data_IF_013924948370
#
_entry.id   IF_013924948370
#
_cell.length_a   1.000
_cell.length_b   1.000
_cell.length_c   1.000
_cell.angle_alpha   90.00
_cell.angle_beta   90.00
_cell.angle_gamma   90.00
#
_symmetry.space_group_name_H-M   'P 1'
#
loop_
_entity.id
_entity.type
_entity.pdbx_description
1 polymer ?
#
# COMPACT_ATOMS: atom_id res chain seq x y z
N UNK A 1 -20.89 -36.19 -17.40
CA UNK A 1 -19.41 -35.79 -16.54
C UNK A 1 -19.09 -33.80 -16.79
N UNK A 2 -19.26 -33.48 -15.72
CA UNK A 2 -19.73 -31.95 -15.54
C UNK A 2 -18.35 -31.24 -15.06
N UNK A 3 -17.83 -30.04 -15.94
CA UNK A 3 -16.25 -29.81 -15.98
C UNK A 3 -15.99 -28.97 -14.83
N UNK A 4 -14.82 -29.16 -13.24
CA UNK A 4 -14.97 -28.95 -12.41
C UNK A 4 -14.40 -27.15 -12.62
N UNK A 5 -13.94 -26.94 -13.30
CA UNK A 5 -13.15 -25.66 -13.85
C UNK A 5 -13.76 -24.39 -14.51
N UNK A 6 -15.55 -24.96 -15.12
CA UNK A 6 -15.94 -23.92 -14.99
C UNK A 6 -16.69 -23.03 -13.48
N UNK A 7 -16.81 -24.02 -12.21
CA UNK A 7 -17.58 -23.33 -11.18
C UNK A 7 -16.62 -22.38 -10.83
N UNK A 8 -14.97 -22.33 -10.23
CA UNK A 8 -14.39 -21.71 -10.07
C UNK A 8 -14.53 -20.33 -10.56
N UNK A 9 -14.40 -19.91 -11.66
CA UNK A 9 -14.42 -18.61 -12.88
C UNK A 9 -15.52 -17.79 -12.32
N UNK A 10 -16.73 -19.21 -12.42
CA UNK A 10 -18.31 -18.00 -12.47
C UNK A 10 -18.02 -17.22 -10.63
N UNK A 11 -17.51 -18.36 -9.40
CA UNK A 11 -17.57 -18.07 -8.14
C UNK A 11 -17.01 -16.69 -8.09
N UNK A 12 -15.93 -16.61 -8.26
CA UNK A 12 -14.85 -14.92 -7.76
C UNK A 12 -16.02 -13.75 -8.76
N UNK A 13 -16.61 -13.70 -9.83
CA UNK A 13 -16.96 -12.70 -10.10
C UNK A 13 -18.53 -12.26 -9.40
N UNK A 14 -18.83 -13.50 -8.52
CA UNK A 14 -20.20 -13.26 -8.00
C UNK A 14 -20.07 -12.65 -6.78
N UNK A 15 -18.66 -12.96 -6.10
CA UNK A 15 -18.85 -12.80 -4.73
C UNK A 15 -18.35 -11.05 -4.13
N UNK A 16 -17.90 -10.36 -5.09
CA UNK A 16 -17.30 -8.88 -4.79
C UNK A 16 -18.23 -7.99 -5.60
N UNK A 17 -19.30 -7.08 -4.94
CA UNK A 17 -19.86 -5.92 -5.42
C UNK A 17 -18.86 -4.86 -5.66
N UNK A 18 -18.50 -4.24 -6.66
CA UNK A 18 -18.04 -2.90 -7.35
C UNK A 18 -18.81 -1.60 -6.39
N UNK A 19 -17.62 -1.12 -5.61
CA UNK A 19 -18.10 0.01 -5.18
C UNK A 19 -19.11 0.99 -6.00
N UNK A 20 -19.73 1.67 -5.30
CA UNK A 20 -20.55 2.80 -6.06
C UNK A 20 -19.64 3.73 -6.61
N UNK A 21 -18.84 4.29 -5.91
CA UNK A 21 -17.97 5.59 -6.02
C UNK A 21 -16.32 5.55 -5.66
N UNK A 22 -15.63 6.12 -6.40
CA UNK A 22 -14.54 6.37 -6.08
C UNK A 22 -14.36 7.05 -4.08
N UNK A 23 -15.06 7.68 -3.90
CA UNK A 23 -15.34 7.88 -2.54
C UNK A 23 -15.81 6.93 -1.36
N UNK A 24 -16.59 6.00 -2.17
CA UNK A 24 -16.91 4.61 -0.99
C UNK A 24 -16.02 3.72 -0.72
N UNK A 25 -14.49 3.80 -2.06
CA UNK A 25 -13.79 2.92 -1.63
C UNK A 25 -12.93 3.47 -0.65
N UNK A 26 -12.24 5.28 -1.08
CA UNK A 26 -11.56 5.92 0.16
C UNK A 26 -12.12 5.90 1.49
N UNK A 27 -13.22 5.80 1.43
CA UNK A 27 -13.77 5.61 3.00
C UNK A 27 -13.74 4.44 3.91
N UNK A 28 -13.86 3.21 2.86
CA UNK A 28 -13.46 1.75 3.36
C UNK A 28 -12.14 1.60 3.75
N UNK A 29 -11.21 2.50 3.21
CA UNK A 29 -9.91 2.76 2.90
C UNK A 29 -9.39 3.24 4.52
N UNK A 30 -10.25 4.58 4.76
CA UNK A 30 -10.14 5.36 6.21
C UNK A 30 -10.78 4.35 7.54
N UNK A 31 -11.56 3.58 7.13
CA UNK A 31 -12.19 2.82 8.35
C UNK A 31 -11.20 1.61 8.66
N UNK A 32 -10.29 0.98 7.46
CA UNK A 32 -9.90 -0.20 7.95
C UNK A 32 -8.30 0.69 8.34
N UNK A 33 -8.00 1.51 7.96
CA UNK A 33 -6.66 2.52 8.36
C UNK A 33 -6.80 3.01 10.11
N UNK A 34 -8.15 3.43 10.13
CA UNK A 34 -8.36 3.62 11.77
C UNK A 34 -8.54 2.66 12.47
N UNK A 35 -9.20 1.38 12.20
CA UNK A 35 -8.57 0.16 12.72
C UNK A 35 -7.40 -0.33 13.28
N UNK A 36 -6.79 -0.23 11.72
CA UNK A 36 -4.89 -0.55 12.13
C UNK A 36 -4.54 0.24 13.51
N UNK A 37 -4.57 1.93 12.90
CA UNK A 37 -3.89 2.60 14.21
C UNK A 37 -4.79 1.97 15.19
N UNK A 38 -5.94 2.05 15.65
CA UNK A 38 -6.73 1.99 17.09
C UNK A 38 -6.44 0.47 17.28
N UNK A 39 -6.21 -0.57 16.43
CA UNK A 39 -5.41 -2.05 17.34
C UNK A 39 -3.81 -1.51 17.95
N UNK A 40 -2.89 -0.65 17.04
CA UNK A 40 -1.48 -0.34 17.41
C UNK A 40 -1.23 0.16 18.84
N UNK A 41 -2.30 1.48 18.92
CA UNK A 41 -1.85 2.35 19.31
C UNK A 41 -2.91 2.48 20.64
N UNK A 42 -4.29 2.21 20.52
CA UNK A 42 -5.53 2.29 21.49
C UNK A 42 -5.76 3.41 21.46
N UNK A 43 -5.96 4.22 19.90
CA UNK A 43 -6.75 5.65 20.27
C UNK A 43 -7.94 6.14 20.02
N UNK A 44 -8.39 5.48 19.60
CA UNK A 44 -10.29 5.20 19.80
C UNK A 44 -10.41 5.91 18.42
N UNK A 45 -9.70 6.27 17.28
CA UNK A 45 -9.85 7.17 16.23
C UNK A 45 -11.41 6.30 15.48
N UNK A 46 -12.46 7.41 15.22
CA UNK A 46 -13.43 7.07 14.75
C UNK A 46 -13.10 6.45 12.79
N UNK A 47 -13.99 5.23 12.78
CA UNK A 47 -13.47 4.80 11.25
C UNK A 47 -14.00 5.17 10.39
N UNK A 48 -15.48 6.39 10.95
CA UNK A 48 -16.71 6.63 9.94
C UNK A 48 -16.03 8.42 9.43
N UNK A 49 -16.82 8.78 8.65
CA UNK A 49 -16.86 10.26 7.67
C UNK A 49 -15.59 10.63 7.68
N UNK A 50 -14.98 12.05 8.79
CA UNK A 50 -14.21 12.76 9.09
C UNK A 50 -12.94 12.23 10.43
N UNK A 51 -14.02 11.29 11.10
CA UNK A 51 -13.41 11.19 12.32
C UNK A 51 -11.63 10.60 12.50
N UNK A 52 -11.62 9.69 11.25
CA UNK A 52 -10.28 9.46 11.01
C UNK A 52 -9.26 10.28 10.41
N UNK A 53 -9.15 11.12 9.45
CA UNK A 53 -8.77 12.10 8.99
C UNK A 53 -8.13 13.27 10.46
N UNK A 54 -9.34 13.70 11.05
CA UNK A 54 -9.25 15.02 12.31
C UNK A 54 -8.49 14.03 13.22
N UNK A 55 -8.25 12.80 13.64
CA UNK A 55 -7.83 12.33 14.85
C UNK A 55 -6.27 12.31 14.23
N UNK A 56 -5.89 12.23 12.89
CA UNK A 56 -4.50 12.39 12.03
C UNK A 56 -3.86 13.90 12.27
N UNK A 57 -5.00 14.74 12.39
CA UNK A 57 -4.75 16.31 11.99
C UNK A 57 -3.75 17.46 13.11
N UNK A 58 -3.11 16.14 14.22
CA UNK A 58 -2.00 16.99 14.98
C UNK A 58 -0.89 16.42 14.41
N UNK A 59 -0.94 15.28 13.62
CA UNK A 59 1.08 14.76 12.78
C UNK A 59 0.99 13.74 13.99
N UNK A 60 0.84 13.95 15.55
CA UNK A 60 1.35 12.90 16.40
C UNK A 60 1.38 11.88 16.29
N UNK A 61 0.24 11.07 15.91
CA UNK A 61 -0.02 9.82 15.54
C UNK A 61 1.08 9.18 14.66
N UNK A 62 0.97 9.88 13.59
CA UNK A 62 2.13 9.86 12.69
C UNK A 62 2.96 9.82 12.84
N UNK A 63 3.70 10.74 13.28
CA UNK A 63 5.53 10.65 13.70
C UNK A 63 5.49 9.66 15.04
N UNK A 64 4.67 9.17 15.60
CA UNK A 64 4.65 8.17 16.81
C UNK A 64 4.58 6.99 16.20
N UNK A 65 4.06 6.24 14.65
CA UNK A 65 4.11 5.70 13.98
C UNK A 65 5.34 5.54 13.23
N UNK A 66 5.82 6.25 12.62
CA UNK A 66 7.00 6.50 11.90
C UNK A 66 8.20 6.15 13.09
N UNK A 67 8.26 6.74 14.07
CA UNK A 67 9.02 6.21 15.25
C UNK A 67 8.91 4.47 15.82
N UNK A 68 7.67 4.23 15.65
CA UNK A 68 7.48 2.37 16.27
C UNK A 68 8.11 1.84 14.79
N UNK A 69 8.20 2.09 13.42
CA UNK A 69 8.45 1.51 12.22
C UNK A 69 10.28 1.48 12.22
N UNK A 70 10.77 2.36 12.91
CA UNK A 70 12.13 2.97 12.88
C UNK A 70 12.45 1.98 14.11
N UNK A 71 11.41 1.70 15.30
CA UNK A 71 12.26 0.58 16.05
C UNK A 71 11.74 -0.96 15.46
N UNK A 72 11.20 -1.09 15.24
CA UNK A 72 11.16 -2.76 14.50
C UNK A 72 12.14 -2.95 13.64
N UNK A 73 12.64 -2.15 12.28
CA UNK A 73 13.92 -1.74 11.62
C UNK A 73 15.20 -2.05 12.56
N UNK A 74 15.10 -1.66 13.60
CA UNK A 74 16.27 -1.98 14.48
C UNK A 74 16.64 -3.24 15.46
N UNK A 75 14.84 -3.25 15.81
CA UNK A 75 15.18 -4.88 15.98
C UNK A 75 15.30 -5.94 15.26
N UNK A 76 15.24 -5.60 14.12
CA UNK A 76 14.85 -6.83 13.39
C UNK A 76 16.59 -6.68 12.29
N UNK A 77 17.69 -5.39 13.02
CA UNK A 77 19.22 -5.30 12.33
C UNK A 77 18.40 -4.92 10.88
N UNK A 78 17.54 -4.26 10.60
CA UNK A 78 17.33 -4.10 8.92
C UNK A 78 17.65 -2.44 8.67
N UNK A 79 18.21 -2.50 7.11
CA UNK A 79 18.96 -1.58 6.95
C UNK A 79 18.47 -0.05 7.05
N UNK A 80 16.97 0.16 7.12
CA UNK A 80 16.41 0.93 7.03
C UNK A 80 15.07 0.74 7.59
N UNK A 81 13.97 1.93 8.55
CA UNK A 81 14.19 2.95 8.60
C UNK A 81 15.51 3.32 9.43
N UNK A 82 16.27 4.06 9.67
CA UNK A 82 17.49 4.38 10.89
C UNK A 82 17.30 5.11 11.80
N UNK A 83 16.83 5.88 11.44
CA UNK A 83 16.30 7.23 11.95
C UNK A 83 14.57 7.54 12.33
N UNK A 84 14.18 7.70 13.23
CA UNK A 84 13.15 8.01 13.56
C UNK A 84 13.02 9.91 13.20
N UNK A 85 11.29 10.32 13.82
CA UNK A 85 11.28 11.33 13.65
C UNK A 85 11.29 12.56 15.35
N UNK A 86 11.62 13.35 15.16
CA UNK A 86 11.17 14.45 16.60
C UNK A 86 10.21 15.00 15.95
N UNK A 87 8.93 14.87 17.17
CA UNK A 87 7.83 15.97 17.09
C UNK A 87 7.09 16.66 18.24
N UNK A 88 6.64 17.04 18.25
CA UNK A 88 5.53 17.86 19.26
C UNK A 88 4.50 16.98 19.77
N UNK A 89 4.65 16.34 20.53
CA UNK A 89 3.68 15.62 21.45
C UNK A 89 2.62 16.02 21.53
N UNK A 90 2.90 16.90 22.97
CA UNK A 90 1.92 17.97 23.41
C UNK A 90 1.25 18.83 23.22
N UNK A 91 0.16 19.48 23.73
CA UNK A 91 -0.49 20.69 23.24
C UNK A 91 -1.18 21.25 21.71
N UNK A 92 -0.65 20.31 21.01
CA UNK A 92 -1.06 20.15 19.74
C UNK A 92 -2.29 20.68 19.06
N UNK A 93 -2.79 21.81 18.71
CA UNK A 93 -3.72 21.93 18.15
C UNK A 93 -4.07 21.49 16.56
N UNK A 94 -4.98 20.73 16.12
CA UNK A 94 -4.81 20.48 14.68
C UNK A 94 -4.83 22.11 13.99
N UNK A 95 -4.76 21.85 12.73
CA UNK A 95 -4.84 23.27 12.44
C UNK A 95 -3.54 24.82 12.53
N UNK A 96 -2.69 24.19 13.44
CA UNK A 96 -1.93 24.92 13.71
C UNK A 96 -0.64 24.43 13.25
N UNK A 97 0.48 25.46 13.71
CA UNK A 97 1.80 25.67 13.09
C UNK A 97 2.49 24.31 13.34
N UNK A 98 2.01 23.91 14.65
CA UNK A 98 2.87 22.76 15.38
C UNK A 98 2.66 21.49 14.73
N UNK A 99 1.21 21.45 14.50
CA UNK A 99 0.41 20.60 13.83
C UNK A 99 1.42 20.19 12.19
N UNK A 100 1.27 21.42 11.56
CA UNK A 100 1.84 21.32 10.11
C UNK A 100 3.33 20.86 10.16
N UNK A 101 3.90 21.07 11.13
CA UNK A 101 5.59 20.83 11.51
C UNK A 101 5.70 19.38 11.93
N UNK A 102 4.83 18.47 13.07
CA UNK A 102 4.87 17.47 12.68
C UNK A 102 4.42 16.14 11.51
N UNK A 103 3.44 16.77 10.92
CA UNK A 103 2.85 15.97 9.77
C UNK A 103 4.19 16.79 8.50
N UNK A 104 5.11 17.48 8.36
CA UNK A 104 6.38 17.90 7.57
C UNK A 104 7.51 16.62 8.14
N UNK A 105 7.60 16.23 9.38
CA UNK A 105 8.81 15.84 10.05
C UNK A 105 8.06 14.20 9.75
N UNK A 106 6.60 13.77 9.66
CA UNK A 106 6.71 12.51 9.31
C UNK A 106 6.34 12.47 7.48
N UNK A 107 6.29 12.93 6.59
CA UNK A 107 6.20 13.15 5.40
C UNK A 107 8.03 12.90 4.57
N UNK A 108 8.80 14.01 5.42
CA UNK A 108 10.33 13.92 4.99
C UNK A 108 10.47 12.43 5.54
N UNK A 109 10.33 11.74 6.87
CA UNK A 109 10.76 10.43 7.04
C UNK A 109 10.67 9.95 5.92
N UNK A 110 9.25 9.48 5.78
CA UNK A 110 8.09 8.59 4.72
C UNK A 110 9.10 8.54 3.27
N UNK A 111 10.05 9.68 3.14
CA UNK A 111 10.40 9.79 1.96
C UNK A 111 12.19 9.37 2.25
N UNK A 112 12.59 9.77 3.26
CA UNK A 112 14.24 10.01 3.15
C UNK A 112 14.22 8.35 4.17
N UNK A 113 13.70 7.94 4.88
CA UNK A 113 14.10 6.59 5.74
C UNK A 113 13.29 5.67 5.19
N UNK A 114 12.07 5.30 4.84
CA UNK A 114 11.18 4.20 4.26
C UNK A 114 11.46 4.51 3.11
N UNK A 115 11.40 5.44 2.58
CA UNK A 115 11.44 5.29 0.84
C UNK A 115 10.44 4.90 0.48
N UNK A 116 9.37 5.89 1.05
CA UNK A 116 7.85 6.07 -0.03
C UNK A 116 8.03 6.27 -1.54
N UNK A 117 7.07 6.25 -2.02
CA UNK A 117 7.47 6.91 -3.70
C UNK A 117 7.07 8.16 -4.38
N UNK A 118 7.24 9.05 -4.57
CA UNK A 118 6.60 10.72 -4.50
C UNK A 118 5.18 10.72 -5.46
N UNK A 119 4.77 9.78 -6.20
CA UNK A 119 3.49 9.82 -6.15
C UNK A 119 2.80 9.04 -5.59
N UNK A 120 3.08 8.66 -4.30
CA UNK A 120 2.00 8.03 -2.89
C UNK A 120 2.24 9.16 -1.99
N UNK A 121 3.48 10.23 -2.23
CA UNK A 121 3.77 11.19 -1.03
C UNK A 121 1.91 12.27 -0.76
N UNK A 122 1.70 12.85 0.41
CA UNK A 122 1.03 13.83 0.50
C UNK A 122 1.91 15.14 0.74
N UNK A 123 0.95 16.31 0.72
CA UNK A 123 1.50 17.64 1.27
C UNK A 123 0.79 17.94 2.79
N UNK A 124 1.05 18.46 3.31
CA UNK A 124 0.85 19.13 4.94
C UNK A 124 -0.41 19.01 4.64
N UNK A 125 -0.85 20.15 4.21
CA UNK A 125 -2.39 20.86 3.52
C UNK A 125 -3.34 19.62 2.96
N UNK A 126 -2.89 18.48 2.71
CA UNK A 126 -3.83 17.66 2.14
C UNK A 126 -4.12 16.96 3.36
N UNK A 127 -3.88 16.73 4.42
CA UNK A 127 -4.29 16.62 5.91
C UNK A 127 -4.71 17.14 6.57
N UNK A 128 -3.85 18.73 6.37
CA UNK A 128 -4.53 19.68 7.81
C UNK A 128 -5.76 20.66 7.40
N UNK A 129 -5.53 20.61 5.84
CA UNK A 129 -7.16 21.41 5.18
C UNK A 129 -7.62 20.66 4.55
N UNK A 130 -7.85 19.67 4.74
CA UNK A 130 -7.75 18.10 3.74
C UNK A 130 -8.30 18.89 2.51
N UNK A 131 -7.37 18.82 1.89
CA UNK A 131 -7.36 19.45 0.58
C UNK A 131 -6.71 18.26 -0.50
N UNK A 132 -6.75 17.29 0.09
CA UNK A 132 -6.92 15.95 -1.16
C UNK A 132 -6.74 14.46 0.24
N UNK A 133 -7.92 13.70 0.63
CA UNK A 133 -7.71 12.99 1.30
C UNK A 133 -7.16 11.62 0.77
N UNK A 134 -7.32 11.15 -0.53
CA UNK A 134 -6.97 9.97 -1.07
C UNK A 134 -5.59 9.92 -0.90
N UNK A 135 -4.75 11.29 -1.12
CA UNK A 135 -3.30 11.16 -1.13
C UNK A 135 -2.48 10.73 -0.08
N UNK A 136 -3.42 10.88 1.42
CA UNK A 136 -3.12 11.20 2.66
C UNK A 136 -3.33 9.47 2.85
N UNK A 137 -4.51 8.60 2.50
CA UNK A 137 -4.59 7.53 2.69
C UNK A 137 -3.99 6.59 1.73
N UNK A 138 -3.43 7.08 0.96
CA UNK A 138 -2.71 6.02 -0.51
C UNK A 138 -1.40 6.15 0.17
N UNK A 139 -0.71 7.18 1.11
CA UNK A 139 0.77 7.03 1.49
C UNK A 139 0.28 6.16 2.65
N UNK A 140 -0.29 6.58 3.63
CA UNK A 140 -0.77 4.71 4.72
C UNK A 140 -0.85 3.92 4.38
N UNK A 141 -1.29 3.55 3.21
CA UNK A 141 -0.90 1.99 2.94
C UNK A 141 -0.20 1.83 2.59
N UNK A 142 1.12 2.69 1.62
CA UNK A 142 2.34 2.22 1.69
C UNK A 142 2.92 1.92 2.71
N UNK A 143 2.95 3.11 3.64
CA UNK A 143 3.49 3.00 4.90
C UNK A 143 3.16 1.84 5.34
N UNK A 144 2.42 1.41 5.65
CA UNK A 144 1.67 0.35 6.28
C UNK A 144 2.23 -0.88 5.80
N UNK A 145 2.04 -1.32 4.31
CA UNK A 145 3.18 -2.40 3.29
C UNK A 145 4.86 -2.25 3.66
N UNK A 146 5.21 -1.48 4.24
CA UNK A 146 6.65 -1.23 4.14
C UNK A 146 6.77 -1.83 5.63
N UNK A 147 6.05 -1.50 6.77
CA UNK A 147 5.45 -1.59 8.33
C UNK A 147 6.07 -3.14 8.73
N UNK A 148 4.99 -3.49 7.50
CA UNK A 148 4.66 -5.09 7.82
C UNK A 148 5.50 -5.70 7.24
N UNK A 149 6.63 -5.49 6.11
CA UNK A 149 8.21 -6.64 6.25
C UNK A 149 9.27 -6.12 7.30
N UNK A 150 9.19 -4.81 8.33
CA UNK A 150 9.53 -5.29 9.63
C UNK A 150 8.62 -5.56 10.49
N UNK A 151 7.86 -6.34 10.34
CA UNK A 151 7.04 -7.20 11.69
C UNK A 151 6.22 -6.43 11.84
N UNK A 152 5.71 -5.14 11.93
CA UNK A 152 4.23 -4.69 12.87
C UNK A 152 2.86 -5.48 12.12
N UNK A 153 2.00 -5.29 12.68
CA UNK A 153 0.70 -5.75 11.73
C UNK A 153 0.20 -4.47 11.13
N UNK A 154 -0.29 -5.31 9.81
CA UNK A 154 -0.87 -4.41 8.67
C UNK A 154 -2.27 -4.25 9.03
N UNK A 155 -3.17 -3.04 8.12
CA UNK A 155 -4.40 -3.04 8.05
C UNK A 155 -4.94 -4.30 7.05
N UNK A 156 -6.20 -4.72 7.12
CA UNK A 156 -6.71 -5.87 6.16
C UNK A 156 -6.69 -6.30 5.09
N UNK A 157 -6.41 -4.95 4.31
CA UNK A 157 -6.92 -4.33 3.02
C UNK A 157 -5.26 -4.94 2.60
N UNK A 158 -4.05 -4.53 3.39
CA UNK A 158 -2.78 -4.77 2.67
C UNK A 158 -2.65 -6.51 3.38
N UNK A 159 -3.05 -6.83 4.59
CA UNK A 159 -2.86 -8.30 4.40
C UNK A 159 -4.02 -9.12 3.31
N UNK A 160 -4.72 -8.86 2.51
CA UNK A 160 -5.09 -9.36 1.89
C UNK A 160 -4.10 -9.32 0.28
N UNK A 161 -3.96 -8.00 -0.04
CA UNK A 161 -2.86 -7.90 -0.74
C UNK A 161 -2.12 -9.06 -0.82
N UNK A 162 -1.10 -9.11 0.48
CA UNK A 162 0.28 -10.28 0.42
C UNK A 162 -0.22 -11.40 0.33
N UNK A 163 -1.95 -11.97 0.79
CA UNK A 163 -2.14 -13.49 1.14
C UNK A 163 -2.38 -13.96 -0.73
N UNK A 164 -3.10 -12.59 -1.29
CA UNK A 164 -2.93 -12.71 -3.00
C UNK A 164 -2.24 -12.96 -3.40
N UNK A 165 -0.68 -12.14 -3.53
CA UNK A 165 0.48 -12.35 -3.92
C UNK A 165 1.50 -13.66 -3.53
N UNK A 166 1.07 -14.35 -2.31
CA UNK A 166 1.39 -15.57 -1.86
C UNK A 166 0.79 -16.41 -2.61
N UNK A 167 -0.70 -16.42 -2.99
CA UNK A 167 -1.41 -17.61 -3.66
C UNK A 167 -1.15 -17.68 -5.21
N UNK A 168 -0.68 -16.33 -5.49
CA UNK A 168 -0.27 -16.27 -7.24
C UNK A 168 1.50 -16.88 -7.56
N UNK A 169 2.18 -17.15 -6.40
CA UNK A 169 3.53 -17.39 -6.30
C UNK A 169 3.42 -18.71 -6.23
N UNK A 170 2.36 -19.05 -5.34
CA UNK A 170 2.67 -20.82 -5.31
C UNK A 170 1.70 -21.26 -6.37
N UNK A 171 0.92 -20.82 -7.19
CA UNK A 171 1.06 -21.59 -8.33
C UNK A 171 1.59 -21.33 -9.70
N UNK A 172 2.02 -22.36 -10.46
CA UNK A 172 3.20 -22.54 -11.05
C UNK A 172 2.28 -22.30 -12.46
N UNK A 173 2.74 -21.34 -13.22
CA UNK A 173 2.00 -20.89 -14.74
C UNK A 173 1.97 -22.15 -15.32
N UNK A 174 0.82 -22.81 -15.65
CA UNK A 174 0.70 -23.71 -16.29
C UNK A 174 0.90 -23.58 -18.04
N UNK A 175 2.31 -23.47 -18.69
CA UNK A 175 2.63 -23.62 -19.77
C UNK A 175 1.97 -24.53 -20.55
N UNK A 176 1.23 -24.29 -21.26
CA UNK A 176 0.54 -25.01 -22.35
C UNK A 176 -0.09 -23.86 -23.24
N UNK A 177 1.04 -22.92 -24.36
CA UNK A 177 0.36 -22.83 -25.08
C UNK A 177 1.46 -23.36 -26.40
N UNK A 178 1.29 -24.91 -27.03
CA UNK A 178 2.22 -25.32 -27.70
C UNK A 178 2.72 -24.65 -28.76
N UNK A 179 4.24 -24.60 -28.81
CA UNK A 179 5.06 -23.92 -29.87
C UNK A 179 4.78 -24.86 -31.20
N UNK A 180 3.62 -24.48 -32.13
CA UNK A 180 3.85 -24.42 -33.24
C UNK A 180 4.95 -24.70 -33.92
N UNK A 181 5.34 -26.00 -34.05
CA UNK A 181 7.04 -26.04 -35.48
C UNK A 181 6.89 -25.71 -36.29
N UNK A 182 7.18 -24.38 -37.10
CA UNK A 182 7.02 -24.14 -38.30
C UNK A 182 8.13 -25.17 -38.46
N UNK A 183 8.42 -26.60 -39.44
CA UNK A 183 9.28 -27.27 -39.74
C UNK A 183 10.16 -26.35 -41.18
N UNK A 184 11.25 -25.86 -41.32
CA UNK A 184 12.10 -25.92 -41.93
C UNK A 184 12.79 -27.43 -43.06
N UNK A 185 11.67 -27.63 -44.27
CA UNK A 185 12.65 -28.20 -45.10
C UNK A 185 13.14 -26.82 -46.41
N UNK A 186 14.32 -27.40 -46.41
CA UNK A 186 15.38 -26.71 -47.12
C UNK A 186 15.95 -28.22 -48.13
N UNK A 187 15.56 -28.15 -49.42
CA UNK A 187 16.87 -28.29 -50.14
C UNK A 187 17.29 -27.82 -51.79
N UNK A 188 18.27 -27.25 -51.97
CA UNK A 188 19.21 -26.97 -53.08
C UNK A 188 18.76 -26.93 -54.37
N UNK A 189 19.51 -26.27 -55.01
CA UNK A 189 20.79 -26.06 -55.86
C UNK A 189 20.65 -24.66 -56.74
N UNK A 190 21.86 -23.99 -56.44
CA UNK A 190 22.38 -23.29 -57.71
C UNK A 190 23.37 -23.60 -58.84
N UNK A 191 23.74 -23.00 -60.00
CA UNK A 191 23.93 -22.02 -60.48
C UNK A 191 23.85 -20.76 -61.81
N UNK A 192 24.44 -19.83 -61.35
CA UNK A 192 25.72 -19.17 -62.59
C UNK A 192 25.11 -18.13 -63.58
N UNK A 193 24.70 -16.91 -62.85
CA UNK A 193 25.46 -15.70 -63.64
C UNK A 193 25.52 -15.50 -65.51
N UNK A 194 26.07 -14.30 -65.86
CA UNK A 194 25.38 -12.88 -66.11
C UNK A 194 24.84 -12.42 -67.62
N UNK A 195 24.56 -11.32 -67.48
CA UNK A 195 24.77 -10.11 -67.75
C UNK A 195 23.72 -9.03 -67.61
#
# INVERSE_FOLDING_TARGET
MANPVAGIAGSAAKSVRPFRSSEAYVEAMKEDLADWLNALYSLGLPGSGDGFLTGLATGTTLCQHANAVTEAARALAAARPTRGVAFQAHSVAPGSFMARDNVASFIGWCRAELGVPEVLMFETEDLVLRKNEKSVVLCLLEVARRGARLGLLAPRLVQFEQEIERELRATPQVSSVPAAEEDVTEIATVPGVPT
#
